data_IF_960709325530
#
_entry.id   IF_960709325530
#
_cell.length_a   1.000
_cell.length_b   1.000
_cell.length_c   1.000
_cell.angle_alpha   90.00
_cell.angle_beta   90.00
_cell.angle_gamma   90.00
#
_symmetry.space_group_name_H-M   'P 1'
#
loop_
_entity.id
_entity.type
_entity.pdbx_description
1 polymer ?
#
# COMPACT_ATOMS: atom_id res chain seq x y z
N UNK A 1 34.09 -21.14 -33.88
CA UNK A 1 33.76 -19.71 -34.62
C UNK A 1 32.04 -19.42 -34.42
N UNK A 2 31.82 -19.19 -33.37
CA UNK A 2 30.20 -18.95 -32.73
C UNK A 2 29.84 -16.72 -33.37
N UNK A 3 29.34 -17.22 -34.71
CA UNK A 3 28.28 -16.07 -34.94
C UNK A 3 27.65 -14.96 -34.06
N UNK A 4 28.46 -13.94 -33.45
CA UNK A 4 27.81 -13.08 -32.96
C UNK A 4 27.21 -12.47 -33.48
N UNK A 5 25.48 -12.79 -33.24
CA UNK A 5 24.29 -11.84 -33.78
C UNK A 5 24.47 -10.45 -33.73
N UNK A 6 24.15 -9.43 -34.34
CA UNK A 6 24.11 -8.30 -34.16
C UNK A 6 22.72 -7.65 -33.18
N UNK A 7 23.23 -6.70 -32.48
CA UNK A 7 21.84 -6.51 -31.29
C UNK A 7 20.92 -6.01 -32.67
N UNK A 8 20.05 -6.87 -32.58
CA UNK A 8 18.53 -6.81 -33.17
C UNK A 8 17.56 -5.15 -32.68
N UNK A 9 17.56 -4.48 -33.31
CA UNK A 9 16.91 -3.12 -33.58
C UNK A 9 15.96 -3.57 -32.26
N UNK A 10 15.80 -2.62 -31.65
CA UNK A 10 14.33 -2.53 -30.47
C UNK A 10 13.27 -2.16 -31.50
N UNK A 11 12.26 -2.79 -31.01
CA UNK A 11 11.22 -2.72 -31.61
C UNK A 11 10.80 -1.44 -31.55
N UNK A 12 9.89 -0.86 -32.59
CA UNK A 12 9.25 0.48 -32.41
C UNK A 12 8.53 0.74 -31.04
N UNK A 13 7.76 -0.17 -30.64
CA UNK A 13 7.19 0.19 -29.28
C UNK A 13 7.71 -1.15 -28.20
N UNK A 14 8.82 -1.12 -27.76
CA UNK A 14 9.35 -1.91 -27.10
C UNK A 14 8.55 -1.96 -25.99
N UNK A 15 8.00 -3.03 -25.80
CA UNK A 15 7.61 -3.70 -24.29
C UNK A 15 7.57 -5.17 -23.95
N UNK A 16 7.19 -5.21 -22.74
CA UNK A 16 7.21 -6.70 -21.95
C UNK A 16 6.29 -6.93 -21.13
N UNK A 17 5.56 -8.27 -21.22
CA UNK A 17 4.58 -8.47 -20.70
C UNK A 17 4.93 -9.85 -19.91
N UNK A 18 5.29 -9.93 -18.62
CA UNK A 18 5.43 -10.86 -17.97
C UNK A 18 4.58 -11.44 -16.69
N UNK A 19 4.03 -13.36 -17.07
CA UNK A 19 2.85 -13.61 -16.18
C UNK A 19 3.76 -13.72 -14.95
N UNK A 20 2.58 -13.82 -13.72
CA UNK A 20 2.86 -14.29 -12.41
C UNK A 20 4.67 -14.36 -12.30
N UNK A 21 5.01 -13.16 -12.37
CA UNK A 21 6.28 -12.45 -12.04
C UNK A 21 6.59 -11.71 -10.32
N UNK A 22 4.84 -11.74 -9.81
CA UNK A 22 5.42 -11.65 -8.19
C UNK A 22 4.21 -12.40 -7.82
N UNK A 23 4.66 -13.07 -6.98
CA UNK A 23 3.75 -14.14 -6.24
C UNK A 23 2.63 -13.42 -5.61
N UNK A 24 1.47 -14.18 -5.89
CA UNK A 24 0.35 -14.23 -4.95
C UNK A 24 0.47 -13.83 -3.59
N UNK A 25 1.38 -14.11 -3.04
CA UNK A 25 1.27 -13.75 -1.69
C UNK A 25 1.92 -12.34 -1.43
N UNK A 26 3.61 -11.89 -2.26
CA UNK A 26 3.43 -10.61 -2.21
C UNK A 26 2.58 -9.81 -2.81
N UNK A 27 2.08 -10.27 -3.78
CA UNK A 27 0.89 -8.92 -4.47
C UNK A 27 -0.65 -8.90 -2.81
N UNK A 28 -0.22 -10.12 -2.04
CA UNK A 28 -1.22 -9.54 -0.87
C UNK A 28 -0.52 -8.79 0.17
N UNK A 29 0.29 -8.95 0.47
CA UNK A 29 1.17 -7.94 1.49
C UNK A 29 1.41 -6.74 0.96
N UNK A 30 1.39 -6.30 -0.64
CA UNK A 30 1.55 -5.01 -1.10
C UNK A 30 -0.22 -4.42 -0.78
N UNK A 31 -0.91 -5.58 -1.27
CA UNK A 31 -2.50 -4.78 -1.07
C UNK A 31 -3.05 -4.42 0.28
N UNK A 32 -2.38 -5.20 1.33
CA UNK A 32 -2.41 -4.87 2.74
C UNK A 32 -2.07 -3.53 3.01
N UNK A 33 -0.62 -3.32 2.68
CA UNK A 33 0.18 -1.97 2.50
C UNK A 33 -0.84 -1.05 2.59
N UNK A 34 -0.68 -0.85 0.88
CA UNK A 34 -1.81 -0.14 0.75
C UNK A 34 -3.10 0.44 1.09
N UNK A 35 -4.21 -0.71 1.13
CA UNK A 35 -5.35 -0.63 2.08
C UNK A 35 -5.37 -0.13 3.15
N UNK A 36 -4.68 -0.19 4.12
CA UNK A 36 -4.10 0.54 5.23
C UNK A 36 -3.30 1.57 5.16
N UNK A 37 -2.41 2.39 4.34
CA UNK A 37 -1.55 3.58 4.30
C UNK A 37 -2.04 4.01 2.81
N UNK A 38 -2.56 3.71 2.52
CA UNK A 38 -3.21 4.70 1.25
C UNK A 38 -4.24 5.79 1.74
N UNK A 39 -3.83 7.01 0.88
CA UNK A 39 -4.26 8.48 1.11
C UNK A 39 -4.82 8.67 -0.66
N UNK A 40 -5.86 9.70 -0.71
CA UNK A 40 -5.86 10.28 -1.96
C UNK A 40 -5.19 10.68 -2.24
N UNK A 41 -4.64 10.18 -4.06
CA UNK A 41 -3.59 10.55 -5.20
C UNK A 41 -4.31 12.13 -5.40
N UNK A 42 -3.41 12.62 -6.69
CA UNK A 42 -3.69 13.93 -6.90
C UNK A 42 -4.84 13.48 -8.17
N UNK A 43 -5.02 12.78 -8.61
CA UNK A 43 -6.58 12.48 -9.49
C UNK A 43 -7.70 11.80 -8.95
N UNK A 44 -8.88 12.47 -9.59
CA UNK A 44 -9.98 11.93 -8.87
C UNK A 44 -10.20 10.39 -9.06
N UNK A 45 -10.97 10.23 -7.38
CA UNK A 45 -10.92 8.68 -7.96
C UNK A 45 -9.64 7.43 -7.56
N UNK A 46 -8.96 8.09 -7.58
CA UNK A 46 -7.18 7.34 -7.26
C UNK A 46 -6.88 7.10 -5.64
N UNK A 47 -5.91 6.31 -5.08
CA UNK A 47 -5.42 6.39 -4.07
C UNK A 47 -3.52 6.07 -4.03
N UNK A 48 -3.12 6.74 -3.70
CA UNK A 48 -1.58 6.35 -3.76
C UNK A 48 -0.82 6.08 -2.34
N UNK A 49 0.06 4.90 -1.74
CA UNK A 49 1.03 4.81 -1.00
C UNK A 49 2.38 4.96 -1.52
N UNK A 50 2.63 6.24 -1.32
CA UNK A 50 4.25 5.96 -1.78
C UNK A 50 5.19 5.68 -0.89
N UNK A 51 6.39 5.65 -1.03
CA UNK A 51 7.53 5.36 0.30
C UNK A 51 8.06 6.48 1.21
N UNK A 52 7.89 7.08 0.58
CA UNK A 52 7.98 8.50 1.38
C UNK A 52 6.70 9.24 1.95
N UNK A 53 5.51 8.68 1.83
CA UNK A 53 4.32 8.35 2.84
C UNK A 53 4.66 7.65 3.81
N UNK A 54 4.88 6.20 3.58
CA UNK A 54 5.05 5.69 4.89
C UNK A 54 6.42 6.07 5.77
N UNK A 55 7.13 6.62 5.31
CA UNK A 55 8.11 7.56 6.14
C UNK A 55 7.61 8.24 6.95
N UNK A 56 6.73 9.32 6.38
CA UNK A 56 6.05 10.30 6.98
C UNK A 56 5.16 10.00 7.64
N UNK A 57 4.09 8.49 7.77
CA UNK A 57 3.40 8.31 8.88
C UNK A 57 3.30 7.30 9.71
N UNK A 58 5.32 7.44 10.13
CA UNK A 58 5.72 6.50 11.22
C UNK A 58 5.29 4.80 10.32
N UNK A 59 5.80 4.67 9.02
CA UNK A 59 5.49 3.21 8.78
C UNK A 59 6.67 2.67 8.04
N UNK A 60 8.01 3.73 7.92
CA UNK A 60 9.03 3.27 7.36
C UNK A 60 9.31 1.62 7.31
N UNK A 61 9.24 0.88 8.14
CA UNK A 61 9.49 -0.62 7.89
C UNK A 61 8.65 -1.00 7.23
N UNK A 62 7.44 -0.93 6.27
CA UNK A 62 7.09 -1.17 5.58
C UNK A 62 7.39 -0.58 3.96
N UNK A 63 8.40 -0.14 4.19
CA UNK A 63 9.23 -0.06 2.89
C UNK A 63 9.92 -1.78 2.66
N UNK A 64 10.38 -2.10 3.31
CA UNK A 64 11.30 -3.31 2.93
C UNK A 64 10.30 -4.57 2.13
N UNK A 65 9.09 -4.88 2.43
CA UNK A 65 8.11 -5.57 1.17
C UNK A 65 8.63 -4.84 -0.53
N UNK A 66 8.40 -4.07 -0.12
CA UNK A 66 9.16 -3.16 -1.79
C UNK A 66 10.17 -3.85 -2.18
N UNK A 67 11.44 -3.95 -1.63
CA UNK A 67 12.47 -3.84 -1.93
C UNK A 67 13.02 -5.45 -2.84
N UNK A 68 12.82 -5.86 -2.38
CA UNK A 68 13.21 -7.24 -3.32
C UNK A 68 12.36 -7.10 -4.88
N UNK A 69 11.08 -6.50 -4.60
CA UNK A 69 10.34 -6.65 -6.16
C UNK A 69 10.72 -5.62 -6.79
N UNK A 70 11.19 -4.61 -6.16
CA UNK A 70 11.62 -3.28 -7.38
C UNK A 70 13.09 -3.57 -7.62
N UNK A 71 14.04 -4.02 -6.89
CA UNK A 71 15.29 -4.47 -7.18
C UNK A 71 15.06 -5.88 -8.79
N UNK A 72 14.10 -6.31 -8.49
CA UNK A 72 14.08 -7.46 -9.63
C UNK A 72 13.25 -7.02 -10.86
N UNK A 73 12.49 -6.03 -10.40
CA UNK A 73 11.74 -5.68 -11.67
C UNK A 73 12.85 -4.35 -12.62
N UNK A 74 13.61 -3.68 -12.03
CA UNK A 74 14.59 -3.16 -12.29
C UNK A 74 15.67 -4.07 -13.04
N UNK A 75 16.25 -4.77 -12.35
CA UNK A 75 17.08 -5.64 -13.32
C UNK A 75 16.51 -6.34 -14.59
N UNK A 76 15.28 -6.25 -14.44
CA UNK A 76 14.06 -7.05 -15.85
C UNK A 76 14.21 -5.76 -16.80
N UNK A 77 13.93 -4.52 -16.23
CA UNK A 77 13.59 -3.49 -17.17
C UNK A 77 15.57 -3.66 -17.42
N UNK A 78 16.30 -3.23 -16.58
CA UNK A 78 18.08 -3.00 -17.45
C UNK A 78 18.13 -4.76 -18.21
N UNK A 79 18.02 -5.62 -18.57
CA UNK A 79 18.20 -7.00 -18.98
C UNK A 79 17.19 -6.09 -20.82
N UNK A 80 15.81 -6.02 -20.29
CA UNK A 80 15.08 -5.90 -21.45
C UNK A 80 15.51 -4.54 -22.51
N UNK A 81 16.00 -3.52 -21.81
CA UNK A 81 16.19 -2.44 -22.12
C UNK A 81 17.95 -2.45 -22.74
N UNK A 82 18.72 -3.21 -22.33
CA UNK A 82 20.41 -3.30 -22.52
C UNK A 82 20.94 -2.27 -22.06
N UNK A 83 20.55 -2.07 -20.82
CA UNK A 83 20.91 -0.90 -20.17
C UNK A 83 21.63 -1.22 -18.30
N UNK A 84 22.33 -2.23 -17.96
CA UNK A 84 23.01 -2.44 -16.87
C UNK A 84 23.52 -1.97 -16.48
N UNK A 85 23.37 -1.50 -14.91
CA UNK A 85 24.13 -0.32 -14.26
C UNK A 85 23.64 1.00 -14.52
N UNK A 86 22.80 1.43 -15.57
CA UNK A 86 22.91 3.18 -16.07
C UNK A 86 20.99 2.76 -15.42
N UNK A 87 20.65 2.29 -14.67
CA UNK A 87 19.27 2.43 -14.47
C UNK A 87 18.84 3.06 -12.45
N UNK A 88 17.95 3.90 -12.34
CA UNK A 88 17.92 4.40 -11.03
C UNK A 88 16.20 4.38 -10.97
N UNK A 89 16.03 3.62 -9.60
CA UNK A 89 14.34 4.28 -9.67
C UNK A 89 14.14 5.66 -9.14
N UNK A 90 13.59 6.09 -10.28
CA UNK A 90 12.78 7.81 -10.11
C UNK A 90 11.44 7.74 -9.01
N UNK A 91 10.78 6.40 -8.41
CA UNK A 91 9.99 6.61 -7.74
C UNK A 91 9.24 5.16 -7.72
N UNK A 92 8.84 4.95 -6.39
CA UNK A 92 7.74 3.70 -6.21
C UNK A 92 6.58 4.14 -5.94
N UNK A 93 5.09 3.75 -5.73
CA UNK A 93 4.48 3.14 -5.24
C UNK A 93 2.93 3.17 -5.72
N UNK A 94 2.03 2.23 -4.79
CA UNK A 94 0.89 1.59 -4.60
C UNK A 94 0.17 2.48 -5.11
N UNK A 95 -0.91 2.36 -6.03
CA UNK A 95 -1.75 3.14 -6.76
C UNK A 95 -2.72 2.19 -7.11
N UNK A 96 -4.21 2.69 -6.75
CA UNK A 96 -5.46 1.91 -6.77
C UNK A 96 -6.23 3.10 -7.20
N UNK A 97 -6.75 2.48 -7.99
CA UNK A 97 -8.31 3.24 -8.80
C UNK A 97 -9.64 2.82 -8.55
N UNK A 98 -10.46 3.65 -7.86
CA UNK A 98 -11.80 2.89 -7.35
C UNK A 98 -12.66 3.65 -8.80
N UNK A 99 -14.25 2.99 -8.64
CA UNK A 99 -15.01 3.36 -9.52
C UNK A 99 -15.26 4.83 -9.60
N UNK A 100 -15.59 5.03 -11.46
CA UNK A 100 -14.91 6.25 -11.85
C UNK A 100 -13.92 6.56 -12.52
N UNK A 101 -12.84 5.89 -11.47
CA UNK A 101 -11.24 6.35 -11.91
C UNK A 101 -10.99 5.82 -13.54
N UNK A 102 -10.33 6.89 -14.09
CA UNK A 102 -9.85 6.43 -15.89
C UNK A 102 -8.88 7.80 -15.83
N UNK A 103 -7.96 7.26 -17.08
CA UNK A 103 -6.84 8.61 -17.79
C UNK A 103 -6.46 8.03 -18.92
N UNK A 104 -6.85 9.50 -19.62
CA UNK A 104 -6.96 9.51 -20.98
C UNK A 104 -5.40 9.52 -21.62
N UNK A 105 -5.32 9.13 -23.26
CA UNK A 105 -3.83 8.95 -23.65
C UNK A 105 -2.85 9.83 -23.41
N UNK A 106 -1.73 9.22 -22.88
CA UNK A 106 -0.55 10.11 -22.23
C UNK A 106 0.43 9.16 -22.56
N UNK A 107 1.85 9.88 -22.66
CA UNK A 107 2.89 9.60 -22.14
C UNK A 107 3.34 9.70 -20.68
N UNK A 108 4.09 8.79 -19.94
CA UNK A 108 4.89 8.83 -18.47
C UNK A 108 5.46 10.25 -18.40
N UNK A 109 6.56 10.37 -19.93
CA UNK A 109 7.19 11.78 -19.81
C UNK A 109 6.42 13.37 -20.18
N UNK A 110 5.51 12.95 -20.26
CA UNK A 110 4.33 14.29 -21.20
C UNK A 110 4.46 15.72 -20.35
N UNK A 111 5.49 15.96 -19.18
CA UNK A 111 5.34 17.52 -18.52
C UNK A 111 6.67 17.51 -18.13
N UNK A 112 7.10 18.62 -17.77
CA UNK A 112 8.50 18.81 -17.82
C UNK A 112 8.85 18.07 -16.51
N UNK A 113 8.31 18.08 -15.51
CA UNK A 113 8.57 17.88 -14.17
C UNK A 113 8.78 16.14 -13.83
N UNK A 114 8.48 15.31 -15.31
CA UNK A 114 8.61 14.13 -15.50
C UNK A 114 9.32 13.57 -16.77
N UNK A 115 9.86 14.92 -17.57
CA UNK A 115 10.71 14.59 -18.70
C UNK A 115 12.10 13.63 -18.62
N UNK A 116 12.57 13.37 -16.71
CA UNK A 116 13.59 12.03 -16.77
C UNK A 116 13.07 10.95 -16.79
N UNK A 117 12.09 10.67 -17.14
CA UNK A 117 11.06 9.19 -17.12
C UNK A 117 11.94 9.03 -18.08
N UNK A 118 12.57 7.51 -18.25
CA UNK A 118 13.23 6.37 -19.06
C UNK A 118 12.18 5.27 -19.82
N UNK A 119 11.64 4.81 -18.65
CA UNK A 119 10.99 3.75 -18.45
C UNK A 119 10.35 3.80 -17.51
N UNK A 120 9.21 2.71 -17.46
CA UNK A 120 7.85 2.49 -16.56
C UNK A 120 7.68 0.62 -16.61
N UNK A 121 7.42 0.38 -15.04
CA UNK A 121 7.04 -0.81 -15.19
C UNK A 121 5.29 -0.56 -13.80
N UNK A 122 4.20 -1.80 -14.40
CA UNK A 122 3.32 -1.91 -13.70
C UNK A 122 3.32 -2.92 -13.47
N UNK A 123 2.91 -3.20 -12.07
CA UNK A 123 2.72 -4.44 -11.78
C UNK A 123 1.36 -4.92 -11.07
N UNK A 124 0.01 -5.67 -11.65
CA UNK A 124 -0.82 -5.83 -11.17
C UNK A 124 -0.84 -6.56 -9.98
N UNK A 125 -1.02 -6.10 -9.05
CA UNK A 125 -1.77 -6.67 -7.74
C UNK A 125 -3.20 -7.45 -7.68
N UNK A 126 -4.30 -7.21 -8.61
CA UNK A 126 -5.31 -7.76 -8.64
C UNK A 126 -5.58 -8.05 -10.05
N UNK A 127 -6.79 -8.77 -10.29
CA UNK A 127 -7.19 -9.17 -11.39
C UNK A 127 -8.13 -8.61 -12.12
N UNK A 128 -8.62 -7.99 -13.26
CA UNK A 128 -9.87 -7.89 -14.19
C UNK A 128 -10.42 -9.06 -14.07
N UNK A 129 -11.53 -8.64 -14.33
CA UNK A 129 -13.37 -9.77 -14.22
C UNK A 129 -13.26 -10.35 -13.19
N UNK A 130 -12.19 -10.53 -12.28
CA UNK A 130 -12.32 -11.30 -10.41
C UNK A 130 -12.57 -10.24 -9.67
N UNK A 131 -11.69 -9.04 -9.48
CA UNK A 131 -11.49 -8.43 -8.49
C UNK A 131 -11.83 -6.91 -8.75
N UNK A 132 -12.06 -6.26 -10.22
CA UNK A 132 -12.26 -5.32 -10.39
C UNK A 132 -13.21 -5.45 -12.21
N UNK A 133 -13.76 -4.50 -12.35
CA UNK A 133 -14.32 -4.28 -14.17
C UNK A 133 -14.18 -3.17 -14.84
N UNK A 134 -13.81 -2.74 -15.65
CA UNK A 134 -12.84 -2.32 -16.44
C UNK A 134 -11.60 -1.69 -16.03
N UNK A 135 -11.24 -0.47 -16.29
CA UNK A 135 -9.48 -0.17 -16.18
C UNK A 135 -8.37 -1.07 -16.85
N UNK A 136 -8.76 -1.58 -17.82
CA UNK A 136 -7.92 -1.99 -18.79
C UNK A 136 -6.74 -1.09 -19.34
N UNK A 137 -5.91 -2.11 -19.71
CA UNK A 137 -4.49 -0.80 -20.03
C UNK A 137 -4.55 -0.94 -21.47
N UNK A 138 -5.02 0.29 -22.29
CA UNK A 138 -4.50 0.44 -23.78
C UNK A 138 -3.27 0.90 -24.24
N UNK A 139 -2.57 0.73 -24.99
CA UNK A 139 -1.91 1.54 -26.20
C UNK A 139 -2.94 1.78 -27.08
N UNK A 140 -1.73 2.97 -27.94
CA UNK A 140 -2.62 3.80 -28.52
C UNK A 140 -2.08 2.91 -29.97
N UNK A 141 -0.66 2.46 -30.23
CA UNK A 141 0.06 1.96 -31.36
C UNK A 141 0.73 1.01 -30.90
N UNK A 142 0.86 -0.12 -31.99
CA UNK A 142 1.76 -1.32 -31.73
C UNK A 142 1.44 -2.44 -30.80
N UNK A 143 1.82 -3.57 -31.03
CA UNK A 143 1.55 -5.14 -29.79
C UNK A 143 1.89 -5.09 -28.37
N UNK A 144 1.66 -5.69 -27.77
CA UNK A 144 -0.10 -5.61 -27.36
C UNK A 144 -0.65 -4.51 -27.18
N UNK A 145 -1.45 -4.48 -27.80
CA UNK A 145 -2.65 -3.25 -28.18
C UNK A 145 -3.45 -2.77 -26.70
N UNK A 146 -3.51 -4.01 -25.83
CA UNK A 146 -4.58 -3.93 -25.06
C UNK A 146 -4.04 -5.08 -23.68
N UNK A 147 -4.01 -4.50 -22.12
CA UNK A 147 -3.51 -5.47 -21.08
C UNK A 147 -4.45 -5.88 -20.26
N UNK A 148 -5.22 -7.01 -20.18
CA UNK A 148 -6.43 -6.52 -19.32
C UNK A 148 -5.17 -7.54 -18.21
N UNK A 149 -5.67 -6.57 -17.00
CA UNK A 149 -4.63 -6.92 -15.61
C UNK A 149 -4.79 -8.43 -14.84
N UNK A 150 -3.90 -9.36 -14.63
CA UNK A 150 -3.79 -10.37 -14.03
C UNK A 150 -2.34 -10.09 -12.53
N UNK A 151 -3.28 -10.95 -11.65
CA UNK A 151 -2.52 -10.63 -10.37
C UNK A 151 -1.16 -11.10 -10.78
N UNK A 152 -0.60 -10.62 -10.18
CA UNK A 152 1.19 -11.05 -10.13
C UNK A 152 1.81 -10.97 -11.71
N UNK A 153 1.35 -10.30 -12.83
CA UNK A 153 1.68 -9.51 -13.93
C UNK A 153 2.61 -8.55 -13.90
N UNK A 154 3.56 -8.44 -14.83
CA UNK A 154 4.53 -7.10 -14.77
C UNK A 154 4.57 -6.41 -16.05
N UNK A 155 4.20 -5.75 -16.43
CA UNK A 155 4.27 -4.68 -17.54
C UNK A 155 5.56 -3.85 -17.72
N UNK A 156 6.67 -4.20 -18.52
CA UNK A 156 7.36 -2.91 -18.59
C UNK A 156 7.27 -2.20 -20.42
N UNK A 157 7.87 -1.32 -20.25
CA UNK A 157 7.40 -0.12 -21.77
C UNK A 157 8.33 0.86 -21.41
N UNK A 158 8.27 1.84 -22.46
CA UNK A 158 9.10 3.35 -22.27
C UNK A 158 8.56 4.28 -21.74
N UNK A 159 8.87 5.41 -21.03
CA UNK A 159 8.06 6.02 -20.53
C UNK A 159 7.71 7.70 -21.75
N UNK A 160 8.16 7.16 -22.60
CA UNK A 160 8.21 8.78 -23.95
C UNK A 160 6.98 7.96 -24.95
N UNK A 161 6.86 8.63 -26.03
CA UNK A 161 5.72 9.11 -26.71
C UNK A 161 5.41 7.63 -27.39
N UNK A 162 6.96 6.92 -27.70
CA UNK A 162 6.87 5.57 -28.20
C UNK A 162 5.50 4.37 -27.91
N UNK A 163 5.31 5.00 -26.52
CA UNK A 163 3.81 3.98 -25.33
C UNK A 163 3.52 4.97 -25.49
N UNK A 164 2.54 5.77 -25.94
CA UNK A 164 0.84 6.66 -25.33
C UNK A 164 0.18 5.32 -24.85
N UNK A 165 -0.45 5.82 -23.91
CA UNK A 165 -1.12 4.85 -23.02
C UNK A 165 -2.58 5.70 -22.53
N UNK A 166 -3.06 4.46 -21.96
CA UNK A 166 -4.53 4.95 -21.57
C UNK A 166 -4.76 4.09 -20.65
N UNK A 167 -5.99 4.18 -19.37
CA UNK A 167 -6.46 3.22 -18.66
C UNK A 167 -7.97 3.84 -18.49
N UNK A 168 -9.02 2.96 -18.98
CA UNK A 168 -10.12 3.16 -19.06
C UNK A 168 -11.00 2.64 -18.00
N UNK A 169 -12.51 3.38 -17.71
CA UNK A 169 -12.81 3.72 -16.67
C UNK A 169 -13.38 2.08 -15.90
N UNK A 170 -12.60 2.32 -14.51
CA UNK A 170 -13.15 1.29 -13.48
C UNK A 170 -14.94 1.35 -13.45
N UNK A 171 -15.47 0.39 -13.43
CA UNK A 171 -16.66 0.55 -13.34
C UNK A 171 -16.99 -0.77 -12.11
N UNK A 172 -16.37 -1.29 -11.55
CA UNK A 172 -16.69 -1.72 -10.27
C UNK A 172 -15.45 -2.28 -9.54
N UNK A 173 -15.39 -2.18 -8.16
CA UNK A 173 -14.24 -2.60 -7.68
C UNK A 173 -12.83 -1.70 -7.82
N UNK A 174 -11.76 -2.20 -7.40
CA UNK A 174 -10.74 -1.53 -6.95
C UNK A 174 -9.48 -1.73 -7.65
N UNK A 175 -9.14 -1.28 -8.80
CA UNK A 175 -7.39 -1.87 -9.32
C UNK A 175 -6.27 -1.25 -8.78
N UNK A 176 -5.91 -2.47 -8.56
CA UNK A 176 -4.48 -2.54 -7.68
C UNK A 176 -3.27 -2.69 -8.02
N UNK A 177 -2.15 -1.86 -8.52
CA UNK A 177 -1.40 -1.86 -9.06
C UNK A 177 -0.31 -1.38 -8.13
N UNK A 178 1.71 -1.89 -7.97
CA UNK A 178 2.76 -1.14 -7.85
C UNK A 178 3.00 -0.39 -9.35
N UNK A 179 3.41 0.74 -9.72
CA UNK A 179 4.30 1.70 -9.95
C UNK A 179 5.34 1.60 -10.05
N UNK A 180 6.60 1.77 -10.95
CA UNK A 180 7.74 2.12 -11.22
C UNK A 180 7.94 3.09 -12.34
N UNK A 181 8.29 3.74 -12.01
CA UNK A 181 9.37 4.79 -12.98
C UNK A 181 11.14 4.62 -12.38
N UNK A 182 11.51 4.70 -14.07
CA UNK A 182 13.17 4.61 -14.28
C UNK A 182 13.49 5.93 -14.70
N UNK A 183 14.77 6.38 -14.37
CA UNK A 183 15.47 7.12 -14.88
C UNK A 183 16.81 6.79 -14.99
N UNK A 184 17.51 7.61 -15.89
CA UNK A 184 18.96 7.16 -16.37
C UNK A 184 19.95 8.58 -15.65
N UNK A 185 18.81 9.58 -15.38
CA UNK A 185 19.61 10.78 -14.56
C UNK A 185 19.82 10.37 -13.21
N UNK A 186 20.87 10.26 -12.34
CA UNK A 186 20.75 9.96 -11.05
C UNK A 186 20.66 10.99 -9.68
N UNK A 187 20.15 11.92 -10.77
CA UNK A 187 19.98 13.27 -9.62
C UNK A 187 18.77 13.23 -9.28
N UNK A 188 17.44 11.82 -9.84
CA UNK A 188 16.46 11.49 -9.99
C UNK A 188 16.37 10.61 -8.77
N UNK A 189 17.90 9.74 -8.57
CA UNK A 189 17.32 8.32 -7.99
C UNK A 189 15.96 8.55 -6.45
N UNK A 190 15.30 8.00 -6.34
CA UNK A 190 14.48 7.82 -5.15
C UNK A 190 14.63 7.20 -3.80
N UNK A 191 16.12 6.59 -4.03
CA UNK A 191 16.52 5.55 -3.01
C UNK A 191 17.78 6.66 -2.18
N UNK A 192 18.57 8.06 -2.69
CA UNK A 192 19.04 8.83 -1.87
C UNK A 192 17.72 9.81 -1.10
N UNK A 193 16.99 10.12 -1.61
CA UNK A 193 15.78 10.93 -1.01
C UNK A 193 14.83 10.10 0.11
N UNK A 194 15.03 8.74 0.28
CA UNK A 194 14.45 7.82 1.05
C UNK A 194 15.41 7.69 2.18
N UNK A 195 16.40 7.83 1.79
CA UNK A 195 17.37 7.69 2.98
C UNK A 195 17.59 8.68 4.36
N UNK A 196 18.07 9.82 3.08
CA UNK A 196 17.91 11.05 3.81
C UNK A 196 16.62 11.55 4.58
N UNK A 197 15.26 10.89 3.98
CA UNK A 197 14.36 10.91 5.31
C UNK A 197 14.02 10.22 6.58
N UNK A 198 14.77 8.70 5.73
CA UNK A 198 15.06 7.95 7.15
C UNK A 198 15.66 8.40 7.90
N UNK A 199 16.89 9.13 7.73
CA UNK A 199 18.07 9.37 8.61
C UNK A 199 17.25 10.34 9.12
N UNK A 200 17.08 11.97 8.95
CA UNK A 200 16.13 13.04 9.65
C UNK A 200 15.22 11.99 10.58
N UNK A 201 14.94 11.32 10.25
CA UNK A 201 13.42 10.52 11.19
C UNK A 201 14.48 9.94 11.89
N UNK A 202 15.05 8.99 12.19
CA UNK A 202 15.71 8.30 12.90
C UNK A 202 16.11 9.08 13.92
N UNK A 203 17.09 10.14 13.72
CA UNK A 203 17.49 11.52 14.53
C UNK A 203 16.55 12.06 15.53
N UNK A 204 15.12 12.05 15.07
CA UNK A 204 14.05 12.83 15.76
C UNK A 204 13.20 12.04 16.54
N UNK A 205 13.67 10.97 16.45
CA UNK A 205 12.75 9.76 17.58
C UNK A 205 13.54 9.19 18.86
N UNK A 206 14.89 9.49 19.14
CA UNK A 206 15.48 9.22 20.23
C UNK A 206 15.00 10.33 21.69
N UNK A 207 13.83 11.00 21.19
CA UNK A 207 13.03 11.83 22.16
C UNK A 207 11.87 11.18 22.41
N UNK A 208 11.60 10.44 21.93
CA UNK A 208 9.59 10.34 21.86
C UNK A 208 9.62 8.69 22.96
N UNK A 209 8.80 8.97 24.23
CA UNK A 209 8.50 7.59 24.61
C UNK A 209 7.37 6.73 24.03
N UNK A 210 6.97 6.51 22.79
CA UNK A 210 6.02 6.30 22.17
C UNK A 210 6.62 4.80 21.47
N UNK A 211 5.35 3.95 21.73
CA UNK A 211 6.35 2.80 20.73
C UNK A 211 6.56 3.33 19.47
N UNK A 212 7.76 2.57 18.88
CA UNK A 212 8.50 3.68 17.97
C UNK A 212 8.06 2.88 16.25
N UNK A 213 7.34 2.25 16.58
CA UNK A 213 6.28 1.39 15.24
C UNK A 213 5.23 1.70 15.10
N UNK A 214 4.69 2.70 16.18
CA UNK A 214 3.32 2.66 16.20
C UNK A 214 3.01 3.71 14.97
N UNK A 215 1.92 3.66 13.82
CA UNK A 215 1.61 4.51 12.26
C UNK A 215 0.92 5.77 13.39
N UNK A 216 1.12 7.20 12.71
CA UNK A 216 0.48 8.15 13.16
C UNK A 216 0.15 8.78 11.59
N UNK A 217 -0.82 9.09 11.50
CA UNK A 217 -2.08 9.18 10.46
C UNK A 217 -0.89 11.10 10.35
N UNK A 218 -1.89 10.83 8.64
CA UNK A 218 -1.23 12.21 8.32
C UNK A 218 -2.53 13.29 8.27
N UNK A 219 -2.37 14.48 7.56
CA UNK A 219 -3.61 15.31 8.07
C UNK A 219 -4.88 14.60 7.12
N UNK A 220 -5.85 15.13 7.68
CA UNK A 220 -7.30 14.26 7.83
C UNK A 220 -7.49 14.31 6.57
N UNK A 221 -7.69 15.31 5.38
CA UNK A 221 -7.74 16.13 4.04
C UNK A 221 -7.20 14.92 3.30
N UNK A 222 -6.01 14.03 3.27
CA UNK A 222 -5.27 13.41 2.77
C UNK A 222 -6.05 12.06 2.52
N UNK A 223 -7.23 11.99 3.49
CA UNK A 223 -8.02 11.20 3.57
C UNK A 223 -9.25 11.00 3.28
N UNK A 224 -9.75 12.10 2.78
CA UNK A 224 -11.01 12.83 2.58
C UNK A 224 -11.03 12.20 1.15
N UNK A 225 -12.30 11.70 0.70
CA UNK A 225 -12.64 11.47 -0.89
C UNK A 225 -13.84 12.23 -0.87
N UNK A 226 -13.49 13.09 -1.89
CA UNK A 226 -14.72 13.62 -2.55
C UNK A 226 -15.48 13.52 -3.83
N UNK A 227 -16.60 13.19 -3.59
CA UNK A 227 -17.30 12.77 -5.13
C UNK A 227 -18.07 14.20 -5.65
N UNK A 228 -17.62 14.81 -6.94
CA UNK A 228 -18.02 15.77 -7.79
C UNK A 228 -17.96 17.10 -6.83
N UNK A 229 -18.42 17.84 -7.38
CA UNK A 229 -18.90 19.41 -6.99
C UNK A 229 -19.29 19.47 -5.83
N UNK A 230 -20.19 18.96 -5.02
CA UNK A 230 -20.70 19.28 -3.57
C UNK A 230 -20.02 18.34 -2.60
N UNK A 231 -20.64 18.52 -1.74
CA UNK A 231 -19.62 18.55 -0.29
C UNK A 231 -19.82 17.03 0.10
N UNK A 232 -20.12 16.06 -0.68
CA UNK A 232 -20.10 14.82 -0.23
C UNK A 232 -19.01 13.68 -0.64
N UNK A 233 -18.54 13.07 0.30
CA UNK A 233 -17.53 12.50 0.38
C UNK A 233 -17.41 11.41 1.82
N UNK A 234 -16.05 10.76 1.59
CA UNK A 234 -15.62 10.38 3.10
C UNK A 234 -14.68 10.13 3.46
N UNK A 235 -14.22 9.42 4.84
CA UNK A 235 -12.71 9.66 5.02
C UNK A 235 -12.61 8.23 4.93
N UNK A 236 -11.40 7.80 3.86
CA UNK A 236 -11.06 6.45 3.36
C UNK A 236 -10.74 5.25 4.68
N UNK A 237 -10.32 5.87 5.56
CA UNK A 237 -10.17 4.92 6.77
C UNK A 237 -10.80 4.84 7.36
N UNK A 238 -12.14 5.39 7.83
CA UNK A 238 -13.69 4.36 7.71
C UNK A 238 -14.11 4.01 7.18
N UNK A 239 -14.30 4.33 5.92
CA UNK A 239 -14.80 3.86 5.12
C UNK A 239 -14.13 2.12 4.26
N UNK A 240 -13.22 2.35 4.97
CA UNK A 240 -12.61 0.70 4.78
C UNK A 240 -12.91 -0.41 6.09
N UNK A 241 -13.09 0.83 6.96
CA UNK A 241 -13.03 -0.52 8.35
C UNK A 241 -14.63 -0.68 8.30
N UNK A 242 -15.70 0.12 8.02
CA UNK A 242 -16.72 0.11 7.87
C UNK A 242 -17.39 -1.16 6.83
N UNK A 243 -16.81 -0.84 5.46
CA UNK A 243 -16.94 -2.05 4.25
C UNK A 243 -16.60 -3.37 5.14
N UNK A 244 -16.04 -3.52 5.92
CA UNK A 244 -14.97 -4.73 6.83
C UNK A 244 -15.88 -5.03 8.30
N UNK A 245 -17.31 -4.24 8.08
CA UNK A 245 -18.13 -4.34 9.12
C UNK A 245 -17.94 -4.06 10.50
N UNK A 246 -16.68 -2.96 11.12
CA UNK A 246 -16.27 -2.34 11.63
C UNK A 246 -16.79 -0.64 11.98
N UNK A 247 -16.62 -0.27 13.55
CA UNK A 247 -16.61 0.88 13.19
C UNK A 247 -16.03 1.53 14.45
N UNK A 248 -14.78 2.99 13.95
CA UNK A 248 -14.12 3.30 15.10
C UNK A 248 -14.93 4.34 16.29
N UNK A 249 -14.64 3.62 17.56
CA UNK A 249 -15.83 4.20 18.82
C UNK A 249 -14.62 5.30 19.31
N UNK A 250 -15.14 6.45 20.33
CA UNK A 250 -14.50 7.13 20.93
C UNK A 250 -14.77 6.86 22.63
N UNK A 251 -14.11 6.88 22.92
CA UNK A 251 -14.35 6.88 25.43
C UNK A 251 -14.31 8.08 25.92
N UNK A 252 -14.98 9.05 25.34
CA UNK A 252 -15.26 10.30 25.93
C UNK A 252 -16.64 10.40 26.89
N UNK A 253 -15.51 10.24 28.02
CA UNK A 253 -16.15 10.49 29.36
C UNK A 253 -16.30 11.61 29.68
N UNK A 254 -15.65 12.82 28.82
CA UNK A 254 -16.10 14.38 29.02
C UNK A 254 -17.00 14.75 27.86
N UNK A 255 -18.53 14.95 28.56
CA UNK A 255 -19.74 15.60 27.32
C UNK A 255 -18.57 16.67 26.74
N UNK A 256 -18.84 16.63 25.74
CA UNK A 256 -18.48 17.09 24.50
C UNK A 256 -19.38 18.55 24.57
N UNK A 257 -19.15 19.55 25.35
CA UNK A 257 -19.76 20.86 25.52
C UNK A 257 -19.28 21.75 25.22
N UNK A 258 -17.80 21.75 24.17
CA UNK A 258 -17.92 22.79 23.37
C UNK A 258 -18.14 22.00 21.82
N UNK A 259 -19.39 22.46 20.98
CA UNK A 259 -19.64 22.22 19.58
C UNK A 259 -18.51 22.40 18.59
N UNK A 260 -16.98 22.33 18.79
CA UNK A 260 -16.04 22.84 17.66
C UNK A 260 -14.82 22.00 17.98
N UNK A 261 -14.68 20.81 18.28
CA UNK A 261 -13.80 19.85 18.24
C UNK A 261 -14.07 19.15 17.13
N UNK A 262 -13.99 19.36 15.58
CA UNK A 262 -13.83 18.67 14.16
C UNK A 262 -13.80 17.35 14.43
N UNK A 263 -14.89 16.46 13.79
CA UNK A 263 -14.54 15.19 13.91
C UNK A 263 -13.37 14.37 13.48
N UNK A 264 -12.62 15.11 12.97
CA UNK A 264 -11.22 15.26 12.06
C UNK A 264 -10.33 14.81 13.37
N UNK A 265 -10.23 15.36 14.36
CA UNK A 265 -9.43 15.62 15.14
C UNK A 265 -9.68 13.99 16.49
N UNK A 266 -10.44 13.52 16.15
CA UNK A 266 -11.16 11.86 16.63
C UNK A 266 -10.25 11.08 16.87
N UNK A 267 -9.36 11.21 14.89
CA UNK A 267 -9.07 9.50 14.13
C UNK A 267 -7.52 10.03 14.79
N UNK A 268 -7.17 10.94 14.83
CA UNK A 268 -5.53 11.19 15.27
C UNK A 268 -5.85 10.56 16.99
N UNK A 269 -6.82 10.47 17.70
CA UNK A 269 -6.49 10.73 18.71
C UNK A 269 -6.83 8.78 19.31
N UNK A 270 -6.24 8.15 20.34
CA UNK A 270 -6.79 7.02 21.21
C UNK A 270 -8.53 6.11 20.85
N UNK A 271 -8.53 5.19 20.07
CA UNK A 271 -9.89 5.23 19.81
C UNK A 271 -10.08 3.21 19.66
N UNK A 272 -11.16 2.96 20.20
CA UNK A 272 -11.36 1.34 19.86
C UNK A 272 -12.44 0.99 18.75
N UNK A 273 -12.14 -0.32 18.50
CA UNK A 273 -13.05 -1.11 17.58
C UNK A 273 -14.34 -1.62 17.66
N UNK A 274 -15.70 -1.32 17.10
CA UNK A 274 -16.66 -2.01 17.39
C UNK A 274 -17.02 -2.86 16.21
N UNK A 275 -17.94 -3.90 16.56
CA UNK A 275 -18.69 -4.72 15.24
C UNK A 275 -19.86 -4.96 16.03
N UNK A 276 -20.72 -4.73 14.90
CA UNK A 276 -22.39 -4.87 15.81
C UNK A 276 -22.54 -3.86 17.06
N UNK A 277 -22.97 -4.75 17.74
CA UNK A 277 -23.42 -4.15 19.82
C UNK A 277 -22.29 -4.46 20.23
N UNK A 278 -20.82 -5.07 19.76
CA UNK A 278 -19.75 -5.61 20.69
C UNK A 278 -18.43 -4.55 20.57
N UNK A 279 -17.75 -4.24 21.06
CA UNK A 279 -16.49 -3.43 21.17
C UNK A 279 -15.43 -3.74 21.89
N UNK A 280 -14.33 -3.73 21.28
CA UNK A 280 -13.23 -4.76 21.81
C UNK A 280 -12.83 -3.64 22.33
N UNK A 281 -12.22 -4.33 24.03
CA UNK A 281 -11.35 -3.43 24.73
C UNK A 281 -10.17 -2.66 24.54
N UNK A 282 -9.37 -3.15 23.30
CA UNK A 282 -8.16 -3.15 23.33
C UNK A 282 -8.34 -1.35 22.86
N UNK A 283 -7.16 -1.07 22.94
CA UNK A 283 -7.65 0.62 22.52
C UNK A 283 -6.39 1.08 21.76
N UNK A 284 -6.43 1.47 20.32
CA UNK A 284 -5.40 1.48 19.65
C UNK A 284 -4.94 2.91 19.72
N UNK A 285 -3.93 3.17 19.23
CA UNK A 285 -3.33 4.25 19.10
C UNK A 285 -4.03 5.63 18.36
N UNK A 286 -4.59 5.07 16.87
CA UNK A 286 -5.36 6.04 16.15
C UNK A 286 -5.84 5.42 15.19
N UNK A 287 -6.91 6.14 14.26
CA UNK A 287 -7.53 5.06 13.17
C UNK A 287 -6.42 4.22 12.21
N UNK A 288 -5.28 4.96 11.98
CA UNK A 288 -4.23 3.89 11.51
C UNK A 288 -4.02 3.09 11.78
N UNK A 289 -3.45 3.23 12.91
CA UNK A 289 -3.10 1.81 13.76
C UNK A 289 -4.25 0.55 14.14
N UNK A 290 -5.31 0.83 13.98
CA UNK A 290 -6.89 0.25 14.23
C UNK A 290 -7.06 -0.23 12.61
N UNK A 291 -6.53 0.24 11.72
CA UNK A 291 -6.99 0.05 10.29
C UNK A 291 -6.02 -0.91 9.87
N UNK A 292 -4.82 -0.60 10.48
CA UNK A 292 -3.64 -2.02 9.73
C UNK A 292 -3.79 -3.00 10.53
N UNK A 293 -4.67 -3.32 11.92
CA UNK A 293 -4.70 -4.43 12.57
C UNK A 293 -6.09 -5.03 11.82
N UNK A 294 -6.99 -4.41 11.28
CA UNK A 294 -7.86 -4.78 10.55
C UNK A 294 -7.73 -5.56 9.13
N UNK A 295 -6.85 -4.90 8.63
CA UNK A 295 -6.80 -5.03 6.99
C UNK A 295 -5.69 -6.40 7.85
N UNK A 296 -4.43 -6.24 8.55
CA UNK A 296 -3.99 -7.85 8.75
C UNK A 296 -4.68 -8.60 8.87
N UNK A 297 -5.61 -8.33 9.89
CA UNK A 297 -6.06 -9.84 10.13
C UNK A 297 -6.74 -10.57 8.59
N UNK A 298 -7.27 -10.28 8.15
CA UNK A 298 -8.05 -10.39 7.05
C UNK A 298 -6.90 -10.58 5.49
N UNK A 299 -5.73 -10.09 5.32
CA UNK A 299 -5.13 -10.43 5.16
C UNK A 299 -4.51 -11.79 5.69
N UNK A 300 -4.04 -12.56 6.56
CA UNK A 300 -3.84 -13.82 7.27
C UNK A 300 -4.42 -14.30 7.83
N UNK A 301 -6.33 -14.42 7.15
CA UNK A 301 -7.45 -15.00 7.92
C UNK A 301 -7.29 -16.61 7.70
N UNK A 302 -6.51 -16.85 6.90
CA UNK A 302 -6.12 -18.23 6.43
C UNK A 302 -5.29 -18.95 7.09
N UNK A 303 -4.09 -18.35 7.48
CA UNK A 303 -2.96 -19.16 9.04
C UNK A 303 -3.80 -18.58 10.44
N UNK A 304 -4.78 -17.78 10.60
CA UNK A 304 -5.37 -17.53 12.00
C UNK A 304 -6.10 -18.79 12.27
N UNK A 305 -7.10 -18.74 11.26
CA UNK A 305 -7.87 -20.15 11.41
C UNK A 305 -7.46 -21.46 11.28
N UNK A 306 -5.92 -21.72 10.71
CA UNK A 306 -5.21 -22.52 11.07
C UNK A 306 -4.82 -23.03 12.36
N UNK A 307 -4.05 -21.89 12.65
CA UNK A 307 -3.69 -21.48 13.96
C UNK A 307 -5.00 -22.20 15.01
N UNK A 308 -5.75 -21.57 14.89
CA UNK A 308 -7.06 -21.80 16.26
C UNK A 308 -7.04 -23.31 16.03
N UNK A 309 -7.34 -24.14 14.92
CA UNK A 309 -7.55 -25.68 14.52
C UNK A 309 -6.30 -26.40 15.32
N UNK A 310 -5.24 -25.97 15.65
CA UNK A 310 -4.14 -26.61 15.95
C UNK A 310 -3.68 -26.39 17.66
N UNK A 311 -4.10 -25.11 18.08
CA UNK A 311 -3.88 -24.77 19.08
C UNK A 311 -5.23 -25.16 20.23
N UNK A 312 -5.39 -26.98 20.37
CA UNK A 312 -6.14 -26.81 21.68
C UNK A 312 -5.27 -27.32 22.65
N UNK A 313 -4.03 -26.65 23.29
CA UNK A 313 -3.73 -26.53 24.08
C UNK A 313 -2.46 -25.67 24.95
N UNK A 314 -2.57 -24.43 23.74
CA UNK A 314 -2.10 -23.21 23.84
C UNK A 314 -2.87 -22.21 24.55
N UNK A 315 -2.61 -21.16 25.41
CA UNK A 315 -3.58 -20.14 25.91
C UNK A 315 -3.58 -18.98 24.82
N UNK A 316 -4.59 -18.77 24.28
CA UNK A 316 -4.60 -18.21 23.14
C UNK A 316 -4.83 -16.72 23.87
N UNK A 317 -4.56 -15.72 23.27
CA UNK A 317 -4.78 -14.24 23.54
C UNK A 317 -6.49 -14.07 23.86
N UNK A 318 -6.81 -13.93 24.69
CA UNK A 318 -8.43 -13.52 25.11
C UNK A 318 -8.91 -12.13 24.79
N UNK A 319 -9.53 -11.92 23.89
CA UNK A 319 -10.39 -10.31 23.59
C UNK A 319 -11.25 -10.09 24.73
N UNK A 320 -10.94 -8.87 25.22
CA UNK A 320 -11.56 -8.51 25.90
C UNK A 320 -12.85 -7.34 25.56
N UNK A 321 -13.72 -7.98 25.63
CA UNK A 321 -15.19 -7.62 24.88
C UNK A 321 -16.37 -6.78 25.62
N UNK A 322 -16.72 -5.89 25.58
CA UNK A 322 -17.62 -4.99 25.72
C UNK A 322 -18.88 -4.86 25.09
N UNK A 323 -20.11 -4.39 26.23
CA UNK A 323 -21.08 -4.09 25.31
C UNK A 323 -21.47 -2.46 25.08
N UNK A 324 -22.28 -2.16 23.77
CA UNK A 324 -22.27 -0.83 23.41
C UNK A 324 -22.77 -0.11 24.59
N UNK A 325 -22.50 0.98 25.23
CA UNK A 325 -23.72 1.31 26.41
C UNK A 325 -23.81 2.86 26.05
N UNK A 326 -24.74 3.63 26.16
CA UNK A 326 -24.76 5.13 25.67
C UNK A 326 -23.89 6.26 25.48
N UNK A 327 -22.47 5.80 26.11
CA UNK A 327 -21.48 6.65 26.28
C UNK A 327 -20.41 6.18 25.10
N UNK A 328 -20.74 5.45 24.24
CA UNK A 328 -19.36 5.13 22.71
C UNK A 328 -20.27 6.56 22.00
N UNK A 329 -19.31 6.94 21.54
CA UNK A 329 -20.22 7.67 20.17
C UNK A 329 -19.44 7.17 19.03
N UNK A 330 -20.02 6.61 17.85
CA UNK A 330 -19.11 6.21 16.71
C UNK A 330 -18.37 7.32 15.63
N UNK A 331 -17.57 7.35 15.81
CA UNK A 331 -16.93 7.56 14.47
C UNK A 331 -17.04 8.13 13.04
N UNK A 332 -18.44 8.44 12.43
CA UNK A 332 -18.82 8.37 11.44
C UNK A 332 -18.34 9.35 11.04
N UNK A 333 -17.37 9.83 9.70
CA UNK A 333 -17.46 10.60 8.80
C UNK A 333 -17.80 10.39 7.21
N UNK A 334 -18.56 11.09 6.93
CA UNK A 334 -18.78 11.13 5.71
C UNK A 334 -19.94 9.63 4.94
N UNK A 335 -20.30 9.68 3.80
CA UNK A 335 -21.60 8.96 2.91
C UNK A 335 -20.90 7.67 3.02
N UNK A 336 -21.58 6.71 3.67
CA UNK A 336 -21.06 5.15 3.93
C UNK A 336 -21.63 4.78 2.78
N UNK A 337 -22.29 4.73 2.07
CA UNK A 337 -23.31 3.95 0.82
C UNK A 337 -21.97 4.31 -0.20
N UNK A 338 -22.11 5.72 -0.32
CA UNK A 338 -21.05 6.46 -1.58
C UNK A 338 -19.39 5.24 -1.57
N UNK A 339 -18.98 5.07 0.10
CA UNK A 339 -17.69 4.60 0.39
C UNK A 339 -18.08 2.79 -0.43
N UNK A 340 -19.29 2.23 -0.11
CA UNK A 340 -19.70 0.90 -0.28
C UNK A 340 -19.38 0.88 -2.29
N UNK A 341 -19.87 1.59 -2.94
CA UNK A 341 -20.21 1.69 -4.35
C UNK A 341 -18.52 2.07 -4.80
N UNK A 342 -17.81 3.23 -4.36
CA UNK A 342 -16.68 3.44 -5.13
C UNK A 342 -15.51 2.74 -4.75
N UNK A 343 -15.15 2.07 -3.52
CA UNK A 343 -14.50 1.06 -3.01
C UNK A 343 -14.63 -0.17 -3.41
N UNK A 344 -15.91 -0.71 -3.97
CA UNK A 344 -16.85 -2.02 -3.47
C UNK A 344 -16.63 -2.45 -2.03
N UNK A 345 -17.65 -3.90 -2.17
CA UNK A 345 -17.50 -5.10 -1.34
C UNK A 345 -16.10 -5.69 -1.70
N UNK A 346 -15.29 -5.53 -0.53
CA UNK A 346 -13.75 -6.43 -0.26
C UNK A 346 -14.54 -7.97 -0.52
N UNK A 347 -14.24 -8.30 -1.32
CA UNK A 347 -14.59 -10.36 -1.08
C UNK A 347 -12.85 -10.41 -1.06
N UNK A 348 -12.93 -11.23 -0.18
CA UNK A 348 -12.09 -11.95 0.36
C UNK A 348 -12.57 -13.15 -0.08
N UNK A 349 -12.03 -14.03 -1.08
CA UNK A 349 -12.61 -15.38 -1.58
C UNK A 349 -13.17 -16.05 0.05
N UNK A 350 -13.89 -16.80 0.00
CA UNK A 350 -14.70 -17.56 1.01
C UNK A 350 -14.99 -16.78 2.41
N UNK A 351 -16.76 -16.36 2.41
CA UNK A 351 -17.00 -16.41 3.27
C UNK A 351 -17.49 -15.63 4.34
N UNK A 352 -18.35 -14.42 4.22
CA UNK A 352 -18.31 -13.24 5.21
C UNK A 352 -18.76 -13.93 6.42
N UNK A 353 -19.09 -15.11 6.90
CA UNK A 353 -19.73 -15.90 8.10
C UNK A 353 -18.64 -16.04 9.12
N UNK A 354 -17.10 -16.11 9.31
CA UNK A 354 -16.38 -16.66 9.46
C UNK A 354 -15.80 -15.58 10.73
N UNK A 355 -15.99 -14.66 11.13
CA UNK A 355 -15.61 -13.38 11.62
C UNK A 355 -15.54 -14.19 13.51
N UNK A 356 -14.25 -14.44 14.17
CA UNK A 356 -14.00 -14.42 15.09
C UNK A 356 -13.14 -13.72 16.24
N UNK A 357 -13.67 -12.86 17.03
CA UNK A 357 -12.86 -12.13 18.14
C UNK A 357 -11.60 -12.75 18.89
N UNK A 358 -11.09 -13.79 18.74
CA UNK A 358 -10.13 -14.92 19.21
C UNK A 358 -8.95 -15.03 17.98
N UNK A 359 -9.69 -15.28 17.42
CA UNK A 359 -8.75 -14.83 15.97
C UNK A 359 -8.32 -13.34 15.35
N UNK A 360 -9.18 -12.42 15.82
CA UNK A 360 -8.94 -10.67 16.04
C UNK A 360 -7.82 -10.74 16.89
N UNK A 361 -8.09 -11.08 18.32
CA UNK A 361 -6.95 -10.88 19.25
C UNK A 361 -5.87 -11.33 19.20
N UNK A 362 -5.53 -12.91 18.05
CA UNK A 362 -4.56 -13.75 17.69
C UNK A 362 -3.26 -12.75 16.64
N UNK A 363 -4.81 -11.71 15.59
CA UNK A 363 -4.05 -11.05 14.58
C UNK A 363 -3.24 -9.70 15.23
N UNK A 364 -4.18 -9.47 16.24
CA UNK A 364 -3.11 -7.61 17.14
C UNK A 364 -1.64 -8.59 17.30
N UNK A 365 -1.21 -9.73 17.61
CA UNK A 365 -0.17 -10.35 18.42
C UNK A 365 0.50 -10.36 17.39
N UNK A 366 0.00 -11.26 15.94
CA UNK A 366 0.67 -11.79 14.96
C UNK A 366 0.99 -9.91 14.32
N UNK A 367 0.24 -9.27 14.48
CA UNK A 367 0.48 -7.82 13.37
C UNK A 367 1.59 -7.15 13.87
N UNK A 368 2.04 -7.00 15.43
CA UNK A 368 2.87 -6.83 16.23
C UNK A 368 4.25 -6.54 16.16
N UNK A 369 4.28 -8.85 15.60
CA UNK A 369 5.44 -9.82 15.44
C UNK A 369 5.93 -8.98 14.06
N UNK A 370 4.84 -9.12 13.14
CA UNK A 370 5.25 -9.26 11.85
C UNK A 370 6.09 -7.37 11.52
N UNK A 371 5.52 -5.97 12.15
CA UNK A 371 6.01 -4.94 12.13
C UNK A 371 7.29 -4.65 13.10
N UNK A 372 7.15 -5.84 13.96
CA UNK A 372 8.14 -5.54 14.72
C UNK A 372 9.78 -6.55 14.04
N UNK A 373 8.92 -7.40 13.49
CA UNK A 373 10.53 -7.74 12.85
C UNK A 373 11.07 -6.85 11.16
N UNK A 374 10.10 -6.59 10.71
CA UNK A 374 10.46 -5.67 9.54
C UNK A 374 11.10 -3.88 9.98
N UNK A 375 10.54 -3.80 11.75
CA UNK A 375 11.22 -2.70 12.40
C UNK A 375 12.78 -2.83 12.76
N UNK A 376 12.97 -4.03 13.15
CA UNK A 376 14.34 -4.72 13.44
C UNK A 376 15.33 -4.80 12.28
N UNK A 377 14.54 -5.36 11.28
CA UNK A 377 15.57 -5.03 9.74
C UNK A 377 15.81 -3.99 9.11
N UNK A 378 14.85 -3.05 9.21
CA UNK A 378 15.15 -1.52 9.04
C UNK A 378 16.51 -1.26 9.53
N UNK A 379 15.97 -1.05 11.18
CA UNK A 379 17.15 -0.50 12.03
C UNK A 379 18.55 -1.08 11.52
N UNK A 380 18.74 -2.51 11.54
CA UNK A 380 20.01 -3.22 10.96
C UNK A 380 20.50 -2.47 9.63
N UNK A 381 19.81 -2.38 8.70
CA UNK A 381 20.28 -2.06 7.66
C UNK A 381 20.62 -0.98 6.92
N UNK A 382 19.69 0.13 7.84
CA UNK A 382 19.71 1.25 7.24
C UNK A 382 20.99 2.10 7.50
N UNK A 383 22.35 1.69 8.37
CA UNK A 383 23.66 1.88 8.15
C UNK A 383 24.34 2.04 6.91
N UNK A 384 23.98 0.74 7.00
CA UNK A 384 24.49 0.38 5.36
C UNK A 384 23.83 0.72 3.98
N UNK A 385 22.14 1.25 3.94
CA UNK A 385 22.19 2.03 2.66
C UNK A 385 22.65 3.50 3.14
N UNK A 386 22.85 3.48 4.24
CA UNK A 386 23.35 5.10 4.06
C UNK A 386 24.72 5.27 3.87
N UNK A 387 25.41 4.32 4.01
CA UNK A 387 27.12 4.35 3.50
C UNK A 387 26.92 4.05 1.80
N UNK A 388 26.14 2.92 1.09
CA UNK A 388 26.30 2.46 -0.24
C UNK A 388 25.50 3.41 -1.03
N UNK A 389 24.16 4.53 -0.13
CA UNK A 389 23.19 5.52 -1.18
C UNK A 389 22.50 4.35 -1.85
N UNK A 390 22.12 3.12 -1.43
CA UNK A 390 21.24 2.12 -2.16
C UNK A 390 20.48 1.34 -1.08
N UNK A 391 19.05 1.04 -1.77
CA UNK A 391 18.12 0.27 -0.49
C UNK A 391 18.27 -0.75 -1.16
N UNK A 392 18.64 -1.75 -0.04
CA UNK A 392 18.24 -3.52 -0.73
C UNK A 392 18.55 -4.34 0.63
N UNK A 393 18.11 -5.26 0.16
CA UNK A 393 18.18 -6.57 1.35
C UNK A 393 19.28 -7.23 1.32
N UNK A 394 19.99 -7.48 2.29
CA UNK A 394 21.25 -8.15 2.40
C UNK A 394 21.23 -9.68 2.58
N UNK A 395 21.77 -10.29 1.83
CA UNK A 395 22.00 -11.91 2.63
C UNK A 395 22.36 -11.86 3.75
N UNK A 396 22.11 -13.22 3.83
CA UNK A 396 21.97 -13.02 5.87
C UNK A 396 23.43 -13.35 6.01
N UNK A 397 24.20 -13.97 4.82
CA UNK A 397 25.84 -14.30 5.13
C UNK A 397 27.00 -12.76 4.78
N UNK A 398 26.58 -11.82 4.46
CA UNK A 398 27.27 -10.57 4.34
C UNK A 398 27.33 -9.75 5.77
N UNK A 399 26.23 -9.95 6.70
CA UNK A 399 26.06 -9.38 7.96
C UNK A 399 27.46 -9.70 9.04
N UNK A 400 27.74 -11.34 9.06
CA UNK A 400 28.51 -11.32 9.74
C UNK A 400 29.96 -10.89 9.10
N UNK A 401 30.10 -10.02 8.04
CA UNK A 401 31.37 -9.96 7.29
C UNK A 401 32.34 -8.19 7.87
N UNK A 402 31.31 -7.67 8.58
CA UNK A 402 31.60 -6.30 8.90
C UNK A 402 31.42 -6.19 10.18
N UNK A 403 31.64 -6.89 11.12
CA UNK A 403 31.68 -7.01 12.44
C UNK A 403 33.11 -7.56 13.49
N UNK A 404 34.07 -7.62 12.46
CA UNK A 404 35.52 -8.14 12.66
C UNK A 404 36.54 -7.07 12.62
#
# INVERSE_FOLDING_TARGET
>A
MTTSSAPTAMAEHPRLLLHNFITVDQCKELEFIHRSCGVMGYRPGVLSTTLSHLIATNCPHLILPFVSIRNRIKDLAEDFFSCHFDLFLEFTGLISWCKGASIGWHSDDNRPYLKQRDFAAVCYLNSHGKDFKGGVFHFKDGEPASIFPVVGDVLIYTADSRNVHSVDEVTEGERLTLTLWFTRDSAHDEDAKLISLLSERLLNNEDNHSDPFLPVPASDNMYWFSHGHDQLGFDVRCARVHILGYNFCSTSKKKCETSDSSYEELLARPLQLSRGDVILGEEFANSLHALQVVQFYYWKAHELKAARKCSSSAKLPQPSLLEKTSYFHLVLTGDLKLAEEVLGCVSYDDNPNFFNWDDFALAIAKWKVYIGKLHEHLVVSLPQWINHQIIYLAEPSEVEKHND
#
